data_IF_890557546481
#
_entry.id   IF_890557546481
#
_cell.length_a   1.000
_cell.length_b   1.000
_cell.length_c   1.000
_cell.angle_alpha   90.00
_cell.angle_beta   90.00
_cell.angle_gamma   90.00
#
_symmetry.space_group_name_H-M   'P 1'
#
loop_
_entity.id
_entity.type
_entity.pdbx_description
1 polymer ?
#
# COMPACT_ATOMS: atom_id res chain seq x y z
N UNK A 1 -5.14 51.87 -29.70
CA UNK A 1 -4.56 50.57 -30.81
C UNK A 1 -3.86 49.54 -29.41
N UNK A 2 -3.19 50.12 -28.02
CA UNK A 2 -2.80 49.59 -27.68
C UNK A 2 -4.08 48.16 -26.81
N UNK A 3 -5.15 48.36 -26.56
CA UNK A 3 -6.20 47.39 -26.35
C UNK A 3 -6.16 46.35 -26.97
N UNK A 4 -5.83 45.92 -28.49
CA UNK A 4 -6.15 45.25 -29.39
C UNK A 4 -4.85 44.18 -28.82
N UNK A 5 -3.57 44.78 -28.61
CA UNK A 5 -2.45 44.09 -28.54
C UNK A 5 -2.63 43.15 -27.24
N UNK A 6 -2.99 44.06 -26.51
CA UNK A 6 -3.12 43.46 -25.21
C UNK A 6 -4.04 42.12 -24.76
N UNK A 7 -5.29 41.74 -25.67
CA UNK A 7 -6.52 41.01 -25.95
C UNK A 7 -5.57 39.89 -26.55
N UNK A 8 -4.52 40.36 -27.79
CA UNK A 8 -3.88 39.06 -28.53
C UNK A 8 -2.46 38.58 -27.56
N UNK A 9 -2.33 39.02 -26.37
CA UNK A 9 -1.08 38.88 -25.57
C UNK A 9 -2.10 37.63 -24.63
N UNK A 10 -3.01 37.80 -24.65
CA UNK A 10 -4.07 37.45 -23.09
C UNK A 10 -4.71 36.12 -23.48
N UNK A 11 -4.70 36.41 -24.95
CA UNK A 11 -5.76 35.07 -25.59
C UNK A 11 -4.45 34.33 -25.79
N UNK A 12 -3.14 34.17 -26.39
CA UNK A 12 -1.72 33.25 -26.90
C UNK A 12 -1.21 32.80 -25.18
N UNK A 13 -1.32 33.43 -24.38
CA UNK A 13 -0.96 33.33 -22.90
C UNK A 13 -1.64 32.08 -22.33
N UNK A 14 -3.26 32.64 -22.15
CA UNK A 14 -4.22 32.09 -21.38
C UNK A 14 -4.53 30.88 -22.37
N UNK A 15 -4.68 30.19 -23.88
CA UNK A 15 -4.87 29.52 -24.22
C UNK A 15 -3.45 28.40 -24.22
N UNK A 16 -2.54 28.52 -24.32
CA UNK A 16 -1.23 27.86 -23.97
C UNK A 16 -1.37 26.91 -22.02
N UNK A 17 -1.94 27.84 -21.51
CA UNK A 17 -2.17 27.63 -20.04
C UNK A 17 -3.48 26.50 -19.82
N UNK A 18 -4.26 26.25 -20.87
CA UNK A 18 -5.25 25.38 -21.03
C UNK A 18 -4.80 24.16 -21.68
N UNK A 19 -4.01 24.20 -22.72
CA UNK A 19 -3.34 23.09 -23.27
C UNK A 19 -2.48 22.21 -22.12
N UNK A 20 -1.73 22.99 -21.78
CA UNK A 20 -1.13 22.51 -20.22
C UNK A 20 -1.93 21.38 -19.68
N UNK A 21 -3.08 22.19 -18.78
CA UNK A 21 -3.86 21.61 -17.81
C UNK A 21 -4.61 20.52 -18.25
N UNK A 22 -4.87 20.06 -19.59
CA UNK A 22 -5.54 19.14 -20.16
C UNK A 22 -4.73 17.87 -20.49
N UNK A 23 -3.24 18.52 -20.48
CA UNK A 23 -2.32 17.25 -20.69
C UNK A 23 -2.13 17.00 -19.09
N UNK A 24 -1.93 17.70 -17.78
CA UNK A 24 -1.47 16.94 -16.80
C UNK A 24 -2.49 16.35 -16.11
N UNK A 25 -3.94 16.19 -16.52
CA UNK A 25 -5.17 15.57 -16.27
C UNK A 25 -5.17 14.27 -16.45
N UNK A 26 -4.72 14.28 -17.84
CA UNK A 26 -4.86 13.13 -18.29
C UNK A 26 -3.94 11.75 -18.18
N UNK A 27 -2.41 12.59 -17.81
CA UNK A 27 -1.27 11.59 -17.38
C UNK A 27 -1.40 11.64 -15.42
N UNK A 28 -2.46 11.91 -14.88
CA UNK A 28 -3.07 11.82 -14.14
C UNK A 28 -4.10 10.70 -13.77
N UNK A 29 -5.03 10.82 -14.53
CA UNK A 29 -5.64 9.56 -14.55
C UNK A 29 -5.19 8.04 -15.15
N UNK A 30 -4.02 8.45 -16.21
CA UNK A 30 -3.37 7.23 -16.42
C UNK A 30 -2.61 6.62 -15.38
N UNK A 31 -1.94 7.38 -14.59
CA UNK A 31 -1.65 7.29 -13.52
C UNK A 31 -2.70 6.12 -12.32
N UNK A 32 -3.12 6.91 -12.18
CA UNK A 32 -4.72 6.58 -11.10
C UNK A 32 -5.31 5.29 -11.67
N UNK A 33 -5.39 4.94 -13.00
CA UNK A 33 -5.66 3.71 -13.77
C UNK A 33 -4.73 2.63 -13.54
N UNK A 34 -3.57 3.22 -13.78
CA UNK A 34 -2.29 1.89 -13.85
C UNK A 34 -2.49 1.36 -12.04
N UNK A 35 -2.65 2.18 -11.38
CA UNK A 35 -2.00 1.90 -9.56
C UNK A 35 -3.85 1.22 -9.91
N UNK A 36 -5.02 1.34 -10.07
CA UNK A 36 -5.80 0.75 -10.13
C UNK A 36 -5.74 -0.69 -10.64
N UNK A 37 -5.17 -0.55 -11.55
CA UNK A 37 -5.05 -2.44 -11.92
C UNK A 37 -4.10 -2.90 -11.57
N UNK A 38 -3.10 -2.47 -11.37
CA UNK A 38 -1.88 -3.36 -10.03
C UNK A 38 -2.76 -3.72 -8.74
N UNK A 39 -3.79 -2.72 -8.26
CA UNK A 39 -4.03 -2.87 -6.98
C UNK A 39 -5.67 -4.48 -7.43
N UNK A 40 -5.89 -4.21 -8.45
CA UNK A 40 -7.04 -5.34 -9.07
C UNK A 40 -6.03 -6.65 -9.19
N UNK A 41 -4.49 -7.12 -9.17
CA UNK A 41 -3.48 -7.81 -9.63
C UNK A 41 -3.25 -8.56 -8.01
N UNK A 42 -3.60 -7.92 -7.23
CA UNK A 42 -3.44 -8.28 -5.24
C UNK A 42 -4.59 -9.50 -5.84
N UNK A 43 -4.10 -10.14 -6.29
CA UNK A 43 -5.46 -11.67 -5.92
C UNK A 43 -5.39 -11.93 -4.70
N UNK A 44 -6.52 -12.11 -3.92
CA UNK A 44 -6.86 -12.37 -3.01
C UNK A 44 -7.66 -13.83 -2.67
N UNK A 45 -6.24 -14.67 -2.59
CA UNK A 45 -6.34 -16.21 -2.64
C UNK A 45 -7.07 -16.87 -1.78
N UNK A 46 -8.15 -17.83 -1.78
CA UNK A 46 -8.24 -18.30 -0.65
C UNK A 46 -8.03 -19.68 -0.33
N UNK A 47 -6.72 -19.63 0.76
CA UNK A 47 -6.17 -20.70 1.37
C UNK A 47 -6.85 -22.24 1.31
N UNK A 48 -5.76 -23.33 0.85
CA UNK A 48 -6.23 -24.50 0.45
C UNK A 48 -6.54 -25.35 1.67
N UNK A 49 -7.90 -24.94 2.73
CA UNK A 49 -7.93 -25.34 4.29
C UNK A 49 -8.01 -27.22 3.99
N UNK A 50 -7.75 -28.20 2.64
CA UNK A 50 -7.68 -29.23 2.95
C UNK A 50 -6.30 -29.87 3.48
N UNK A 51 -5.31 -29.18 2.93
CA UNK A 51 -4.14 -29.30 3.19
C UNK A 51 -3.64 -29.11 4.46
N UNK A 52 -3.54 -29.90 5.68
CA UNK A 52 -2.79 -29.82 7.35
C UNK A 52 -1.49 -28.85 7.10
N UNK A 53 -1.33 -28.21 7.88
CA UNK A 53 0.10 -27.25 8.13
C UNK A 53 0.73 -28.08 9.37
N UNK A 54 2.18 -27.88 8.53
CA UNK A 54 3.16 -28.12 9.37
C UNK A 54 4.03 -27.30 9.90
N UNK A 55 3.99 -27.08 11.42
CA UNK A 55 4.79 -26.07 12.52
C UNK A 55 4.82 -26.32 13.55
N UNK A 56 5.62 -25.51 14.10
CA UNK A 56 5.33 -25.62 15.81
C UNK A 56 4.32 -24.88 16.53
N UNK A 57 3.87 -25.84 17.40
CA UNK A 57 2.28 -25.59 18.07
C UNK A 57 1.18 -26.50 17.45
N UNK A 58 1.65 -27.45 16.20
CA UNK A 58 0.19 -27.88 15.62
C UNK A 58 -0.39 -29.16 16.37
N UNK A 59 -1.23 -29.87 16.49
CA UNK A 59 -1.76 -30.60 17.14
C UNK A 59 -1.60 -30.24 18.89
N UNK A 60 -1.43 -28.84 19.40
CA UNK A 60 -1.34 -28.96 20.60
C UNK A 60 -0.02 -28.86 21.70
N UNK A 61 1.36 -29.02 20.76
CA UNK A 61 2.07 -29.58 21.14
C UNK A 61 2.97 -28.30 21.25
N UNK A 62 4.01 -28.51 22.73
CA UNK A 62 4.68 -27.37 23.25
C UNK A 62 5.65 -26.90 22.04
N UNK A 63 5.33 -25.70 22.36
CA UNK A 63 6.85 -24.63 21.01
C UNK A 63 7.73 -24.44 22.62
N UNK A 64 9.21 -24.84 21.93
CA UNK A 64 9.91 -24.25 23.08
C UNK A 64 10.64 -23.62 22.35
N UNK A 65 11.24 -22.68 23.68
CA UNK A 65 11.73 -21.34 22.67
C UNK A 65 13.22 -21.48 23.03
N UNK A 66 14.13 -20.63 22.40
CA UNK A 66 15.36 -20.55 22.71
C UNK A 66 15.35 -19.46 23.96
N UNK A 67 16.63 -19.53 24.41
CA UNK A 67 16.81 -19.00 25.45
C UNK A 67 16.53 -16.81 25.33
N UNK A 68 16.82 -16.24 24.08
CA UNK A 68 16.99 -15.13 23.45
C UNK A 68 15.45 -14.60 23.44
N UNK A 69 14.59 -15.84 23.09
CA UNK A 69 12.91 -15.64 22.76
C UNK A 69 11.92 -16.25 24.02
N UNK A 70 12.44 -16.79 24.85
CA UNK A 70 12.26 -16.61 26.21
C UNK A 70 12.44 -15.40 26.81
N UNK A 71 13.48 -14.53 26.94
CA UNK A 71 13.65 -13.29 27.49
C UNK A 71 13.32 -12.51 27.04
N UNK A 72 12.97 -12.26 26.28
CA UNK A 72 11.88 -11.36 25.24
C UNK A 72 10.47 -11.72 25.49
N UNK A 73 10.02 -13.01 25.42
CA UNK A 73 8.91 -13.26 25.89
C UNK A 73 8.67 -12.82 27.21
N UNK A 74 9.66 -12.81 28.38
CA UNK A 74 9.13 -12.47 29.75
C UNK A 74 8.74 -11.18 29.94
N UNK A 75 9.53 -10.06 29.11
CA UNK A 75 9.47 -8.83 29.10
C UNK A 75 8.43 -8.44 28.74
N UNK A 76 7.86 -8.88 27.28
CA UNK A 76 6.59 -8.67 26.61
C UNK A 76 5.19 -9.02 27.08
N UNK A 77 5.49 -10.45 28.19
CA UNK A 77 4.24 -10.87 28.68
C UNK A 77 3.63 -9.67 29.56
N UNK A 78 4.07 -8.84 30.33
CA UNK A 78 3.82 -7.98 31.33
C UNK A 78 2.73 -6.99 30.35
N UNK A 79 3.11 -6.71 29.14
CA UNK A 79 2.35 -5.79 28.52
C UNK A 79 1.30 -6.48 27.35
N UNK A 80 1.41 -7.71 26.88
CA UNK A 80 0.35 -8.53 26.02
C UNK A 80 0.03 -9.55 26.52
N UNK A 81 0.06 -9.78 27.98
CA UNK A 81 -0.47 -11.08 28.93
C UNK A 81 -0.38 -12.19 27.99
N UNK A 82 0.32 -12.07 27.07
CA UNK A 82 0.43 -13.76 26.71
C UNK A 82 1.98 -13.96 25.73
N UNK A 83 2.31 -14.86 26.09
CA UNK A 83 4.01 -15.14 25.41
C UNK A 83 3.91 -14.75 23.49
N UNK A 84 4.25 -13.70 22.84
CA UNK A 84 4.19 -13.12 21.65
C UNK A 84 5.42 -13.50 20.72
N UNK A 85 6.51 -15.05 21.63
CA UNK A 85 7.60 -15.20 20.87
C UNK A 85 7.43 -16.65 20.80
N UNK A 86 6.23 -17.36 21.34
CA UNK A 86 5.82 -18.80 20.51
C UNK A 86 5.39 -19.18 19.20
N UNK A 87 6.08 -19.57 18.58
CA UNK A 87 5.62 -19.90 16.53
C UNK A 87 6.21 -20.98 16.60
#
# INVERSE_FOLDING_TARGET
MISIFLLFIFVNVFGDFNKKTNKISRDILKRIEKEIDEEKNILHVIPNYSIPREGPGENGDAVILTDEEKKLGEEELKVWFMNMQAK
#
